data_IF_415450643548
#
_entry.id   IF_415450643548
#
_cell.length_a   1.000
_cell.length_b   1.000
_cell.length_c   1.000
_cell.angle_alpha   90.00
_cell.angle_beta   90.00
_cell.angle_gamma   90.00
#
_symmetry.space_group_name_H-M   'P 1'
#
loop_
_entity.id
_entity.type
_entity.pdbx_description
1 polymer ?
#
# COMPACT_ATOMS: atom_id res chain seq x y z
N UNK A 1 18.09 21.32 6.61
CA UNK A 1 17.82 20.01 5.78
C UNK A 1 16.70 19.29 5.93
N UNK A 2 15.89 18.77 4.89
CA UNK A 2 14.67 18.01 5.13
C UNK A 2 15.07 17.01 4.77
N UNK A 3 14.51 16.03 5.36
CA UNK A 3 14.83 14.58 5.38
C UNK A 3 13.25 13.65 4.85
N UNK A 4 13.18 12.93 3.77
CA UNK A 4 11.64 12.31 3.42
C UNK A 4 11.88 10.59 3.49
N UNK A 5 11.27 10.04 4.16
CA UNK A 5 11.10 8.57 4.53
C UNK A 5 10.08 8.15 3.65
N UNK A 6 10.11 7.28 2.77
CA UNK A 6 9.04 6.97 1.95
C UNK A 6 8.61 5.87 2.21
N UNK A 7 7.54 4.79 2.77
CA UNK A 7 7.28 3.70 2.80
C UNK A 7 7.31 2.66 1.52
N UNK A 8 8.08 1.92 1.43
CA UNK A 8 8.32 0.87 0.24
C UNK A 8 6.69 -0.16 0.20
N UNK A 9 6.21 0.40 -1.14
CA UNK A 9 5.11 -0.39 -1.27
C UNK A 9 4.25 -1.05 -0.57
N UNK A 10 3.81 0.11 0.31
CA UNK A 10 2.95 0.20 1.36
C UNK A 10 1.43 -0.43 0.88
N UNK A 11 0.82 -0.33 -0.15
CA UNK A 11 -0.55 -0.85 -0.22
C UNK A 11 -0.25 -2.32 -0.41
N UNK A 12 0.95 -2.82 -1.22
CA UNK A 12 0.91 -3.96 -1.75
C UNK A 12 1.28 -4.94 -0.31
N UNK A 13 1.62 -4.83 0.55
CA UNK A 13 2.17 -5.09 1.98
C UNK A 13 0.78 -5.18 2.93
N UNK A 14 0.18 -4.00 2.74
CA UNK A 14 -0.99 -4.09 3.54
C UNK A 14 -2.20 -4.78 2.67
N UNK A 15 -2.71 -4.76 1.54
CA UNK A 15 -3.21 -6.34 0.41
C UNK A 15 -2.55 -7.54 0.88
N UNK A 16 -1.39 -7.61 0.89
CA UNK A 16 -0.83 -9.27 1.37
C UNK A 16 -0.90 -9.26 2.74
N UNK A 17 -1.21 -8.49 3.70
CA UNK A 17 -1.02 -8.82 4.88
C UNK A 17 -2.78 -9.34 5.34
N UNK A 18 -3.38 -8.09 4.38
CA UNK A 18 -5.01 -8.49 5.13
C UNK A 18 -6.01 -9.51 4.07
N UNK A 19 -5.22 -10.13 2.86
CA UNK A 19 -5.61 -11.40 2.37
C UNK A 19 -5.19 -12.34 2.76
N UNK A 20 -3.75 -12.37 3.49
CA UNK A 20 -2.78 -13.70 4.06
C UNK A 20 -2.03 -14.39 2.76
N UNK A 21 -1.88 -13.63 1.86
CA UNK A 21 -1.61 -14.63 0.64
C UNK A 21 -0.16 -14.83 0.78
N UNK A 22 -0.20 -15.92 0.49
CA UNK A 22 1.88 -16.83 0.90
C UNK A 22 2.65 -16.74 -0.26
N UNK A 23 2.03 -16.29 -1.34
CA UNK A 23 3.24 -16.10 -2.57
C UNK A 23 3.55 -14.70 -2.42
N UNK A 24 2.66 -13.97 -2.37
CA UNK A 24 2.78 -12.02 -2.05
C UNK A 24 3.89 -11.60 -0.49
N UNK A 25 3.05 -12.97 0.14
CA UNK A 25 3.94 -12.64 1.37
C UNK A 25 5.63 -12.98 1.38
N UNK A 26 5.85 -14.28 0.55
CA UNK A 26 7.20 -14.94 -0.07
C UNK A 26 7.90 -13.86 -0.57
N UNK A 27 7.07 -13.36 -1.73
CA UNK A 27 8.33 -11.71 -2.26
C UNK A 27 8.57 -11.18 -1.52
N UNK A 28 7.47 -10.37 -0.79
CA UNK A 28 8.14 -9.64 0.31
C UNK A 28 8.91 -9.99 0.93
N UNK A 29 9.19 -11.09 1.33
CA UNK A 29 10.08 -11.56 2.88
C UNK A 29 11.68 -11.34 1.67
N UNK A 30 11.73 -11.87 0.07
CA UNK A 30 12.81 -12.28 -0.65
C UNK A 30 12.85 -10.64 -1.04
N UNK A 31 12.50 -9.15 -0.96
CA UNK A 31 12.98 -8.58 -1.55
C UNK A 31 12.32 -8.86 -2.98
N UNK A 32 11.37 -9.39 -3.28
CA UNK A 32 10.88 -9.73 -5.03
C UNK A 32 10.64 -8.64 -5.74
N UNK A 33 11.27 -8.21 -6.59
CA UNK A 33 10.34 -7.01 -7.65
C UNK A 33 9.35 -7.31 -8.07
N UNK A 34 8.36 -7.71 -7.54
CA UNK A 34 6.87 -7.89 -7.92
C UNK A 34 6.68 -7.48 -9.26
N UNK A 35 6.78 -6.40 -9.47
CA UNK A 35 6.26 -5.55 -10.84
C UNK A 35 7.06 -5.99 -12.03
N UNK A 36 8.47 -6.55 -11.63
CA UNK A 36 9.05 -6.70 -13.19
C UNK A 36 8.82 -7.84 -13.29
N UNK A 37 8.27 -8.52 -12.43
CA UNK A 37 8.01 -10.58 -12.43
C UNK A 37 6.86 -10.49 -12.76
N UNK A 38 6.06 -10.00 -12.75
CA UNK A 38 4.35 -9.54 -12.89
C UNK A 38 4.57 -9.14 -14.38
N UNK A 39 5.47 -8.42 -14.59
CA UNK A 39 5.61 -7.91 -16.42
C UNK A 39 5.80 -8.75 -17.52
N UNK A 40 7.18 -10.00 -16.59
CA UNK A 40 7.88 -10.51 -17.21
C UNK A 40 6.29 -12.02 -17.30
N UNK A 41 5.75 -12.41 -16.53
CA UNK A 41 4.75 -13.06 -16.64
C UNK A 41 3.40 -13.14 -16.90
N UNK A 42 2.93 -11.84 -17.14
CA UNK A 42 1.61 -11.67 -18.00
C UNK A 42 1.65 -10.84 -19.31
N UNK A 43 2.97 -11.00 -19.62
CA UNK A 43 3.73 -10.26 -21.01
C UNK A 43 3.33 -8.93 -21.04
N UNK A 44 3.38 -7.76 -20.00
CA UNK A 44 3.46 -6.56 -19.92
C UNK A 44 4.73 -5.74 -20.61
N UNK A 45 4.01 -4.88 -21.45
CA UNK A 45 5.18 -4.10 -22.00
C UNK A 45 6.13 -3.34 -21.07
N UNK A 46 5.79 -3.12 -20.01
CA UNK A 46 6.54 -2.16 -19.25
C UNK A 46 6.23 -2.60 -17.52
N UNK A 47 7.89 -2.44 -16.84
CA UNK A 47 7.32 -2.16 -15.30
C UNK A 47 6.54 -1.11 -14.83
N UNK A 48 6.18 -0.27 -15.24
CA UNK A 48 5.40 0.79 -15.02
C UNK A 48 4.01 0.62 -15.31
N UNK A 49 3.32 -0.36 -16.32
CA UNK A 49 2.16 -0.42 -16.76
C UNK A 49 1.61 -2.01 -15.66
N UNK A 50 2.98 -2.61 -15.93
CA UNK A 50 2.57 -3.67 -14.68
C UNK A 50 2.50 -3.03 -13.14
N UNK A 51 3.02 -2.21 -13.00
CA UNK A 51 2.78 -1.74 -11.26
C UNK A 51 1.50 -0.75 -11.32
N UNK A 52 1.31 -0.35 -12.45
CA UNK A 52 0.23 0.66 -12.48
C UNK A 52 -1.36 -0.50 -12.37
N UNK A 53 -1.06 -1.99 -13.52
CA UNK A 53 -1.95 -2.91 -13.50
C UNK A 53 -2.47 -3.71 -12.02
N UNK A 54 -0.96 -4.35 -11.34
CA UNK A 54 -1.63 -4.46 -9.99
C UNK A 54 -2.24 -3.71 -9.06
N UNK A 55 -1.97 -2.17 -8.92
CA UNK A 55 -2.31 -1.52 -8.25
C UNK A 55 -3.74 -1.01 -8.92
N UNK A 56 -4.32 -0.94 -9.39
CA UNK A 56 -5.51 -0.69 -9.88
C UNK A 56 -6.51 -2.50 -9.67
N UNK A 57 -5.95 -3.93 -9.99
CA UNK A 57 -6.55 -4.73 -9.39
C UNK A 57 -6.75 -5.07 -8.24
N UNK A 58 -5.86 -4.69 -7.43
CA UNK A 58 -5.91 -4.74 -5.91
C UNK A 58 -7.42 -3.69 -5.08
N UNK A 59 -7.56 -2.84 -6.54
CA UNK A 59 -8.48 -1.72 -6.24
C UNK A 59 -10.05 -1.77 -6.80
N UNK A 60 -9.98 -3.42 -7.56
CA UNK A 60 -10.94 -3.88 -8.00
C UNK A 60 -11.54 -3.35 -9.91
N UNK A 61 -10.15 -3.44 -9.83
CA UNK A 61 -10.02 -3.15 -11.11
C UNK A 61 -10.95 -4.29 -12.25
N UNK A 62 -11.52 -4.08 -13.55
CA UNK A 62 -11.84 -4.79 -14.28
C UNK A 62 -11.54 -4.77 -15.78
N UNK A 63 -11.62 -6.10 -16.28
CA UNK A 63 -11.19 -5.99 -17.76
C UNK A 63 -12.21 -4.65 -18.93
N UNK A 64 -13.01 -4.31 -18.55
CA UNK A 64 -13.43 -3.22 -18.85
C UNK A 64 -12.75 -1.97 -18.66
N UNK A 65 -12.24 -1.67 -17.51
CA UNK A 65 -11.27 -0.63 -17.14
C UNK A 65 -10.12 -0.45 -17.28
N UNK A 66 -9.06 -1.54 -17.89
CA UNK A 66 -8.55 -2.01 -18.62
C UNK A 66 -8.25 -1.63 -19.91
N UNK A 67 -9.54 -2.06 -20.73
CA UNK A 67 -10.13 -1.98 -22.29
C UNK A 67 -9.98 -0.65 -22.83
N UNK A 68 -10.60 -0.13 -21.82
CA UNK A 68 -11.47 1.25 -22.00
C UNK A 68 -10.04 2.56 -21.42
N UNK A 69 -9.21 2.09 -20.90
CA UNK A 69 -8.46 3.16 -20.63
C UNK A 69 -7.02 3.19 -21.09
N UNK A 70 -7.10 4.87 -21.34
CA UNK A 70 -5.75 5.16 -22.28
C UNK A 70 -4.15 4.81 -21.89
N UNK A 71 -3.98 4.45 -20.84
CA UNK A 71 -2.87 3.75 -20.24
C UNK A 71 -2.51 2.55 -20.62
N UNK A 72 -3.76 2.15 -20.94
CA UNK A 72 -3.44 0.62 -21.31
C UNK A 72 -3.89 0.14 -22.90
N UNK A 73 -4.61 1.20 -23.45
CA UNK A 73 -4.97 1.02 -25.21
C UNK A 73 -3.83 0.82 -26.02
N UNK A 74 -2.75 1.08 -25.68
CA UNK A 74 -1.11 0.46 -26.31
C UNK A 74 -1.18 -1.10 -26.42
N UNK A 75 -1.40 -1.67 -24.98
CA UNK A 75 -1.52 -2.87 -24.78
C UNK A 75 -2.31 -3.48 -25.14
N UNK A 76 -3.58 -3.58 -25.32
CA UNK A 76 -4.83 -4.39 -25.71
C UNK A 76 -5.65 -3.79 -25.42
N UNK A 77 -7.04 -3.24 -26.68
CA UNK A 77 -8.06 -3.32 -26.36
C UNK A 77 -9.54 -3.85 -26.28
N UNK A 78 -8.93 -4.96 -25.95
CA UNK A 78 -9.53 -6.37 -25.60
C UNK A 78 -9.76 -6.61 -24.56
N UNK A 79 -10.95 -6.94 -23.97
CA UNK A 79 -11.49 -7.37 -22.74
C UNK A 79 -11.25 -8.61 -22.43
N UNK A 80 -11.05 -9.53 -23.17
CA UNK A 80 -11.08 -11.04 -23.21
C UNK A 80 -9.30 -11.18 -23.21
N UNK A 81 -8.80 -10.29 -23.30
CA UNK A 81 -7.20 -10.35 -22.85
C UNK A 81 -6.96 -9.85 -21.27
N UNK A 82 -7.46 -8.79 -21.14
CA UNK A 82 -7.55 -8.13 -19.96
C UNK A 82 -7.95 -9.28 -18.80
N UNK A 83 -9.44 -10.20 -19.18
CA UNK A 83 -10.02 -11.59 -18.54
C UNK A 83 -8.40 -12.42 -17.54
N UNK A 84 -8.17 -12.39 -19.43
CA UNK A 84 -6.78 -13.94 -19.22
C UNK A 84 -6.16 -13.46 -17.91
N UNK A 85 -5.28 -12.11 -18.11
CA UNK A 85 -4.25 -11.21 -17.44
C UNK A 85 -4.48 -11.24 -15.80
N UNK A 86 -6.05 -10.84 -15.90
CA UNK A 86 -6.49 -10.86 -14.06
C UNK A 86 -6.90 -12.45 -13.86
N UNK A 87 -7.18 -13.12 -14.79
CA UNK A 87 -7.38 -14.94 -14.12
C UNK A 87 -6.04 -15.23 -14.24
N UNK A 88 -4.85 -15.20 -14.51
CA UNK A 88 -3.48 -15.70 -14.65
C UNK A 88 -2.45 -14.69 -12.63
N UNK A 89 -3.64 -13.63 -12.82
CA UNK A 89 -2.99 -12.84 -11.53
C UNK A 89 -3.29 -13.16 -10.11
N UNK A 90 -4.64 -14.15 -10.45
CA UNK A 90 -5.26 -14.36 -9.36
C UNK A 90 -5.29 -15.97 -9.10
N UNK A 91 -4.56 -16.60 -9.93
CA UNK A 91 -4.08 -18.01 -10.03
C UNK A 91 -2.83 -18.20 -9.46
N UNK A 92 -2.13 -16.79 -9.59
CA UNK A 92 -0.64 -16.85 -8.75
C UNK A 92 -0.83 -16.19 -7.16
N UNK A 93 -2.36 -15.45 -7.64
CA UNK A 93 -2.10 -15.05 -5.80
C UNK A 93 -3.35 -14.92 -5.53
N UNK A 94 -3.43 -16.23 -4.99
CA UNK A 94 -4.66 -17.07 -4.41
C UNK A 94 -5.74 -16.40 -3.23
N UNK A 95 -4.57 -16.05 -2.52
CA UNK A 95 -5.31 -15.55 -1.45
C UNK A 95 -6.19 -14.46 -1.48
N UNK A 96 -5.10 -13.25 -1.91
CA UNK A 96 -5.76 -11.94 -2.72
C UNK A 96 -7.11 -12.31 -3.17
N UNK A 97 -7.20 -13.20 -4.04
CA UNK A 97 -8.48 -13.74 -4.76
C UNK A 97 -9.57 -14.04 -4.06
N UNK A 98 -9.35 -15.27 -3.01
CA UNK A 98 -9.92 -14.87 -1.86
C UNK A 98 -10.47 -14.10 -0.72
N UNK A 99 -9.39 -13.53 -0.34
CA UNK A 99 -9.80 -12.03 0.57
C UNK A 99 -10.99 -11.14 -0.51
N UNK A 100 -10.38 -10.76 -1.92
CA UNK A 100 -11.13 -9.99 -2.51
C UNK A 100 -13.20 -10.16 -2.24
N UNK A 101 -12.90 -11.86 -2.96
CA UNK A 101 -14.18 -12.31 -2.52
C UNK A 101 -15.01 -12.22 -1.28
N UNK A 102 -14.56 -13.10 -0.46
CA UNK A 102 -14.83 -13.00 1.25
C UNK A 102 -15.44 -11.39 1.77
N UNK A 103 -14.68 -10.11 1.53
CA UNK A 103 -14.71 -8.57 1.33
C UNK A 103 -15.88 -8.54 0.64
N UNK A 104 -15.92 -8.75 -0.62
CA UNK A 104 -17.27 -8.40 -1.32
C UNK A 104 -18.91 -8.70 -0.35
N UNK A 105 -18.23 -10.02 0.23
CA UNK A 105 -19.50 -11.22 0.88
C UNK A 105 -19.96 -10.26 1.74
N UNK A 106 -18.93 -10.15 2.80
CA UNK A 106 -18.91 -9.63 3.90
C UNK A 106 -19.59 -8.22 3.98
N UNK A 107 -19.40 -7.71 2.95
CA UNK A 107 -20.12 -5.94 2.90
C UNK A 107 -21.45 -5.93 1.90
N UNK A 108 -21.51 -6.51 1.66
CA UNK A 108 -23.36 -7.08 0.78
C UNK A 108 -24.01 -7.47 1.92
N UNK A 109 -23.39 -8.11 2.34
CA UNK A 109 -24.13 -8.94 3.81
C UNK A 109 -24.46 -8.56 4.97
N UNK A 110 -23.70 -7.18 5.39
CA UNK A 110 -23.10 -6.96 6.88
C UNK A 110 -23.70 -5.28 6.42
N UNK A 111 -23.03 -4.63 5.25
CA UNK A 111 -22.91 -3.32 5.24
C UNK A 111 -21.55 -3.05 5.74
N UNK A 112 -20.67 -3.65 6.59
CA UNK A 112 -19.47 -3.23 7.20
C UNK A 112 -18.57 -4.01 7.04
N UNK A 113 -17.31 -3.36 6.83
CA UNK A 113 -16.02 -3.99 6.84
C UNK A 113 -15.41 -3.78 8.07
N UNK A 114 -15.07 -4.22 8.96
CA UNK A 114 -13.89 -4.21 10.07
C UNK A 114 -12.73 -4.71 9.78
N UNK A 115 -11.11 -3.87 9.75
CA UNK A 115 -9.83 -3.87 9.88
C UNK A 115 -9.28 -4.32 10.97
N UNK A 116 -8.36 -5.33 11.27
CA UNK A 116 -7.47 -5.77 12.59
C UNK A 116 -7.07 -4.43 13.65
N UNK A 117 -7.09 -3.10 13.12
CA UNK A 117 -7.34 -1.95 13.57
C UNK A 117 -8.38 -1.50 14.83
N UNK A 118 -9.36 -2.58 14.39
CA UNK A 118 -10.61 -1.58 14.69
C UNK A 118 -11.59 -0.49 14.03
N UNK A 119 -11.00 -0.59 12.81
CA UNK A 119 -11.69 0.52 11.95
C UNK A 119 -12.91 0.17 11.35
N UNK A 120 -13.79 0.92 11.24
CA UNK A 120 -15.20 -0.02 10.59
C UNK A 120 -15.17 1.10 9.29
N UNK A 121 -15.42 0.50 8.38
CA UNK A 121 -16.24 1.36 7.05
C UNK A 121 -17.39 0.77 6.78
N UNK A 122 -18.66 1.43 6.53
CA UNK A 122 -19.51 1.21 6.03
C UNK A 122 -20.43 0.92 4.76
N UNK A 123 -21.24 0.51 4.12
CA UNK A 123 -20.88 0.95 2.91
C UNK A 123 -22.77 0.59 2.43
N UNK A 124 -23.22 1.70 1.74
CA UNK A 124 -24.75 1.67 1.09
C UNK A 124 -24.63 1.35 -0.89
N UNK A 125 -25.41 0.17 -0.66
CA UNK A 125 -25.65 -0.11 -1.81
C UNK A 125 -26.51 1.20 -2.89
N UNK A 126 -26.23 1.45 -4.29
CA UNK A 126 -27.15 2.14 -5.25
C UNK A 126 -27.95 1.12 -6.06
N UNK A 127 -29.39 1.90 -5.84
CA UNK A 127 -30.01 1.11 -7.27
C UNK A 127 -29.53 1.29 -8.87
N UNK A 128 -29.74 0.54 -9.37
CA UNK A 128 -29.15 0.36 -10.83
C UNK A 128 -30.67 -0.30 -11.79
N UNK A 129 -31.03 0.06 -12.21
CA UNK A 129 -31.97 -0.55 -12.87
C UNK A 129 -32.98 -1.81 -12.16
N UNK A 130 -33.34 -0.95 -10.82
CA UNK A 130 -33.76 -1.94 -9.52
C UNK A 130 -32.98 -2.87 -9.23
N UNK A 131 -31.88 -2.74 -9.32
CA UNK A 131 -31.02 -4.11 -8.33
C UNK A 131 -30.42 -2.95 -7.49
N UNK A 132 -29.80 -3.78 -6.84
CA UNK A 132 -29.19 -3.27 -5.56
C UNK A 132 -27.78 -3.43 -5.85
N UNK A 133 -26.65 -2.23 -5.78
CA UNK A 133 -25.40 -2.51 -6.43
C UNK A 133 -24.39 -1.83 -5.27
N UNK A 134 -23.85 -2.35 -4.91
CA UNK A 134 -22.87 -2.50 -3.67
C UNK A 134 -21.35 -1.53 -4.83
N UNK A 135 -20.47 -0.84 -4.16
CA UNK A 135 -19.33 0.06 -4.55
C UNK A 135 -18.63 -0.36 -4.65
N UNK A 136 -17.81 -1.53 -5.20
CA UNK A 136 -17.04 -2.53 -5.81
C UNK A 136 -15.36 -2.27 -5.15
N UNK A 137 -15.44 -1.19 -5.99
CA UNK A 137 -13.81 -0.51 -6.17
C UNK A 137 -13.92 0.40 -4.73
N UNK A 138 -14.87 0.63 -4.07
CA UNK A 138 -14.74 1.77 -2.80
C UNK A 138 -14.40 0.20 -1.73
N UNK A 139 -15.73 -0.71 -1.78
CA UNK A 139 -15.19 -1.83 -0.74
C UNK A 139 -13.79 -2.40 -0.57
N UNK A 140 -13.16 -2.53 -2.09
CA UNK A 140 -11.71 -3.35 -2.06
C UNK A 140 -10.72 -2.35 -1.70
N UNK A 141 -10.51 -0.89 -2.20
CA UNK A 141 -9.55 0.28 -1.62
C UNK A 141 -9.02 0.75 -0.20
N UNK A 142 -10.81 0.86 0.28
CA UNK A 142 -10.92 1.36 1.87
C UNK A 142 -9.70 0.58 2.98
N UNK A 143 -10.07 -0.80 2.65
CA UNK A 143 -9.28 -1.17 3.85
C UNK A 143 -7.63 -1.50 3.44
N UNK A 144 -7.59 -1.74 2.21
CA UNK A 144 -6.21 -1.15 2.12
C UNK A 144 -5.23 0.23 2.35
N UNK A 145 -6.42 1.50 1.89
CA UNK A 145 -5.80 2.66 2.25
C UNK A 145 -5.64 2.70 3.50
N UNK A 146 -6.89 2.43 4.19
CA UNK A 146 -7.34 2.74 5.87
C UNK A 146 -5.81 2.13 6.77
N UNK A 147 -5.48 0.58 6.47
CA UNK A 147 -4.67 0.00 7.23
C UNK A 147 -3.40 0.83 6.83
N UNK A 148 -2.77 1.08 5.41
CA UNK A 148 -1.97 2.21 5.23
C UNK A 148 -1.55 3.32 6.23
N UNK A 149 -2.78 3.95 6.28
CA UNK A 149 -2.85 5.25 7.27
C UNK A 149 -2.62 4.81 8.65
N UNK A 150 -2.83 4.02 8.64
CA UNK A 150 -3.18 3.60 10.68
C UNK A 150 -1.56 3.16 10.56
N UNK A 151 -0.77 2.27 9.72
CA UNK A 151 0.82 1.91 9.47
C UNK A 151 1.49 3.29 9.66
N UNK A 152 1.17 4.39 8.78
CA UNK A 152 1.58 5.43 8.74
C UNK A 152 2.26 6.34 10.10
N UNK A 153 0.42 6.21 10.40
CA UNK A 153 0.32 7.07 11.75
C UNK A 153 1.18 6.63 13.18
N UNK A 154 1.16 4.83 13.15
CA UNK A 154 2.50 4.15 14.08
C UNK A 154 3.76 4.71 14.18
N UNK A 155 3.99 4.94 12.65
CA UNK A 155 6.04 5.40 12.17
C UNK A 155 5.75 6.86 13.15
N UNK A 156 4.65 7.53 12.15
CA UNK A 156 4.42 9.29 12.62
C UNK A 156 5.13 9.37 14.44
N UNK A 157 3.86 8.78 14.79
CA UNK A 157 4.03 9.10 16.53
C UNK A 157 5.36 8.03 16.93
N UNK A 158 5.57 6.61 16.45
CA UNK A 158 7.36 6.85 16.80
C UNK A 158 7.87 7.33 16.90
N UNK A 159 8.60 7.86 15.31
CA UNK A 159 9.17 8.79 15.08
C UNK A 159 9.13 10.35 16.26
N UNK A 160 8.09 10.85 16.62
CA UNK A 160 7.33 12.46 16.92
C UNK A 160 8.29 11.36 18.72
N UNK A 161 7.96 10.46 19.14
CA UNK A 161 8.55 10.24 20.47
C UNK A 161 9.95 9.72 20.76
N UNK A 162 10.71 9.99 19.50
CA UNK A 162 11.53 9.50 19.18
C UNK A 162 12.61 10.63 19.32
N UNK A 163 11.87 12.12 18.64
CA UNK A 163 12.50 13.38 18.75
C UNK A 163 12.41 13.92 19.70
N UNK A 164 10.94 13.61 20.45
CA UNK A 164 10.96 14.61 22.03
C UNK A 164 11.63 14.82 22.60
N UNK A 165 11.91 15.59 22.82
CA UNK A 165 13.01 16.20 23.97
C UNK A 165 14.91 15.74 23.64
N UNK A 166 15.14 15.52 22.29
CA UNK A 166 16.51 14.54 22.10
C UNK A 166 17.17 15.77 20.76
N UNK A 167 15.73 16.44 20.25
CA UNK A 167 16.08 17.10 18.81
C UNK A 167 15.07 18.46 19.29
N UNK A 168 15.53 19.69 19.53
CA UNK A 168 14.94 20.75 19.87
C UNK A 168 14.56 21.85 18.42
N UNK A 169 15.65 21.33 17.07
CA UNK A 169 16.01 21.94 16.22
C UNK A 169 15.16 20.88 15.46
N UNK A 170 14.81 20.08 15.52
CA UNK A 170 14.08 18.86 14.38
C UNK A 170 12.49 18.85 14.54
N UNK A 171 11.78 19.03 13.16
CA UNK A 171 10.45 19.09 13.32
C UNK A 171 9.62 18.13 12.12
N UNK A 172 8.72 17.63 12.66
CA UNK A 172 7.85 16.80 11.75
C UNK A 172 7.24 17.96 10.87
N UNK A 173 7.33 18.17 9.59
CA UNK A 173 7.09 19.40 8.83
C UNK A 173 5.70 18.97 7.78
N UNK A 174 5.53 17.90 7.44
CA UNK A 174 4.24 17.38 6.74
C UNK A 174 4.25 15.46 6.30
N UNK A 175 3.12 15.33 6.28
CA UNK A 175 3.13 13.68 5.98
C UNK A 175 2.63 13.53 4.54
N UNK A 176 2.68 13.02 3.81
CA UNK A 176 2.59 12.92 2.50
C UNK A 176 2.11 11.60 1.87
N UNK A 177 0.91 11.04 1.37
CA UNK A 177 0.40 9.71 1.33
C UNK A 177 1.37 8.50 2.32
N UNK A 178 2.46 7.77 1.58
CA UNK A 178 3.16 6.76 2.16
C UNK A 178 4.65 7.38 2.84
N UNK A 179 4.83 8.69 2.22
CA UNK A 179 5.84 9.73 3.53
C UNK A 179 5.67 9.95 4.35
N UNK A 180 7.16 10.14 5.12
CA UNK A 180 6.82 11.76 6.31
C UNK A 180 7.85 12.35 5.87
N UNK A 181 8.32 13.75 6.61
CA UNK A 181 9.25 14.78 6.06
C UNK A 181 9.78 14.96 7.48
N UNK A 182 10.62 15.42 7.74
CA UNK A 182 11.29 16.20 8.95
C UNK A 182 12.43 17.52 8.39
N UNK A 183 12.16 18.49 8.97
CA UNK A 183 13.23 19.80 8.82
C UNK A 183 14.10 19.57 10.19
N UNK A 184 15.49 19.89 9.96
CA UNK A 184 16.10 19.52 11.27
C UNK A 184 17.51 20.04 10.56
N UNK A 185 18.64 20.85 11.46
CA UNK A 185 19.86 20.97 11.28
C UNK A 185 20.64 20.30 11.04
N UNK A 186 21.70 20.90 9.97
CA UNK A 186 22.45 19.38 9.16
C UNK A 186 23.13 18.80 10.32
N UNK A 187 23.48 18.99 10.88
CA UNK A 187 24.34 18.21 11.99
C UNK A 187 23.59 16.96 12.50
N UNK A 188 22.43 17.14 12.44
CA UNK A 188 21.19 15.56 12.97
C UNK A 188 20.81 14.89 11.57
N UNK A 189 21.38 15.25 10.32
CA UNK A 189 20.94 14.44 9.40
C UNK A 189 21.14 12.86 9.08
N UNK A 190 22.15 12.56 9.13
CA UNK A 190 22.69 10.74 9.88
C UNK A 190 21.85 10.39 10.69
N UNK A 191 21.02 10.96 11.90
CA UNK A 191 21.42 10.72 13.07
C UNK A 191 19.77 10.46 12.92
N UNK A 192 18.65 11.21 12.55
CA UNK A 192 17.60 11.37 12.24
C UNK A 192 17.04 10.67 10.74
N UNK A 193 17.70 10.07 9.88
CA UNK A 193 17.84 9.40 8.74
C UNK A 193 17.55 7.66 9.17
N UNK A 194 18.83 7.69 10.05
CA UNK A 194 18.76 6.21 10.69
C UNK A 194 17.38 5.99 11.41
N UNK A 195 16.98 7.06 12.29
CA UNK A 195 16.07 7.12 12.84
C UNK A 195 14.45 6.78 11.82
N UNK A 196 14.64 7.35 11.20
CA UNK A 196 13.44 6.93 10.10
C UNK A 196 13.43 5.87 9.86
N UNK A 197 14.49 5.33 9.27
CA UNK A 197 14.61 3.40 9.11
C UNK A 197 14.34 2.82 10.07
N UNK A 198 14.82 2.70 11.30
CA UNK A 198 14.16 2.38 12.73
C UNK A 198 12.52 1.75 12.88
N UNK A 199 11.86 3.28 12.31
CA UNK A 199 10.64 3.58 12.89
C UNK A 199 10.17 3.07 12.24
N UNK A 200 10.46 2.57 10.73
CA UNK A 200 9.28 2.00 10.09
C UNK A 200 9.60 0.16 10.01
N UNK A 201 10.97 0.07 10.47
CA UNK A 201 11.02 -1.55 10.70
C UNK A 201 10.41 -2.01 12.53
N UNK A 202 10.24 -1.17 13.06
CA UNK A 202 9.60 -1.24 14.51
C UNK A 202 7.91 -1.07 13.68
N UNK A 203 7.25 -0.52 13.05
CA UNK A 203 5.86 -0.26 12.56
C UNK A 203 5.63 -2.28 12.82
N UNK A 204 5.31 -3.08 12.68
CA UNK A 204 4.71 -4.37 12.98
C UNK A 204 5.19 -4.69 14.38
N UNK A 205 6.17 -4.21 15.21
CA UNK A 205 5.87 -5.15 16.40
C UNK A 205 5.00 -3.88 16.79
N UNK A 206 5.35 -2.47 16.79
CA UNK A 206 4.09 -1.56 17.21
C UNK A 206 2.95 -1.60 17.44
N UNK A 207 2.74 -1.98 15.83
CA UNK A 207 1.15 -2.71 15.38
C UNK A 207 0.57 -4.07 16.43
N UNK A 208 1.76 -4.90 16.70
CA UNK A 208 1.41 -6.15 17.69
C UNK A 208 1.02 -5.33 18.83
N UNK A 209 1.70 -4.72 19.49
CA UNK A 209 1.89 -4.08 20.55
C UNK A 209 0.20 -3.14 20.95
N UNK A 210 -0.06 -2.57 19.73
CA UNK A 210 -1.20 -1.96 20.03
C UNK A 210 -2.84 -2.47 19.83
N UNK A 211 -2.74 -3.42 18.33
CA UNK A 211 -3.84 -3.97 18.29
C UNK A 211 -4.33 -5.72 18.81
N UNK A 212 -2.69 -6.46 19.06
CA UNK A 212 -3.00 -7.56 19.67
C UNK A 212 -2.91 -8.31 18.40
N UNK A 213 -2.64 -8.33 17.25
CA UNK A 213 -2.41 -8.56 15.68
C UNK A 213 -1.20 -8.57 15.49
N UNK A 214 -0.38 -9.83 15.13
CA UNK A 214 1.11 -9.46 14.49
C UNK A 214 1.04 -9.14 13.10
N UNK A 215 1.70 -8.17 12.63
CA UNK A 215 1.59 -7.84 11.45
C UNK A 215 2.63 -8.71 10.58
N UNK A 216 2.52 -10.07 10.18
CA UNK A 216 3.64 -10.92 9.57
C UNK A 216 4.58 -10.75 8.59
N UNK A 217 4.28 -9.16 8.09
CA UNK A 217 4.83 -8.47 7.20
C UNK A 217 6.52 -7.61 7.52
N UNK A 218 7.69 -7.55 7.06
CA UNK A 218 8.76 -6.45 6.78
C UNK A 218 7.86 -5.16 6.47
N UNK A 219 8.49 -3.72 7.41
CA UNK A 219 8.29 -2.88 7.17
C UNK A 219 9.85 -1.90 6.36
N UNK A 220 9.57 -1.21 5.20
CA UNK A 220 10.69 -0.87 4.88
C UNK A 220 10.46 0.77 4.48
N UNK A 221 11.58 1.55 4.63
CA UNK A 221 11.25 2.66 3.72
C UNK A 221 12.95 3.01 2.89
N UNK A 222 12.43 4.19 2.39
CA UNK A 222 13.39 4.53 1.46
C UNK A 222 14.07 5.95 2.13
N UNK A 223 15.01 6.59 2.38
CA UNK A 223 15.13 7.29 3.15
C UNK A 223 15.54 8.14 1.74
N UNK A 224 15.08 9.87 1.73
CA UNK A 224 16.16 10.97 1.05
C UNK A 224 16.29 11.98 1.90
N UNK A 225 17.38 12.82 1.19
CA UNK A 225 17.77 13.89 2.03
C UNK A 225 17.90 15.15 0.95
N UNK A 226 17.40 16.25 1.39
CA UNK A 226 17.73 17.28 0.54
C UNK A 226 17.59 19.16 0.85
N UNK A 227 17.84 20.15 0.52
CA UNK A 227 18.17 21.69 1.04
C UNK A 227 16.32 21.86 0.70
N UNK A 228 16.06 21.02 -0.76
CA UNK A 228 14.86 21.53 -0.81
C UNK A 228 13.93 20.51 -1.25
N UNK A 229 12.70 20.44 -1.31
CA UNK A 229 11.75 18.91 -1.73
C UNK A 229 12.29 18.53 -3.08
N UNK A 230 12.88 19.40 -3.96
CA UNK A 230 12.45 19.15 -5.40
C UNK A 230 14.20 18.54 -5.92
N UNK A 231 15.61 18.79 -4.95
CA UNK A 231 16.98 18.20 -5.36
C UNK A 231 16.93 17.24 -3.92
N UNK A 232 15.79 16.52 -3.29
CA UNK A 232 16.25 15.38 -2.82
C UNK A 232 17.36 13.78 -3.21
N UNK A 233 17.77 13.59 -2.73
CA UNK A 233 18.68 12.70 -2.86
C UNK A 233 18.77 11.13 -2.33
N UNK A 234 19.03 10.27 -2.37
CA UNK A 234 18.70 8.41 -1.70
C UNK A 234 19.61 9.25 -0.45
N UNK A 235 19.17 9.29 0.34
CA UNK A 235 20.45 8.68 1.39
C UNK A 235 20.97 7.32 1.98
N UNK A 236 22.19 7.15 2.07
CA UNK A 236 23.34 5.61 1.41
C UNK A 236 24.41 5.86 3.09
#
# INVERSE_FOLDING_TARGET
MLIQGDASALEWRCASFLSQDEVASKEIWNDVDQHSDNQNRFGLPSRLIAKTFVFRLIYGGSAYSYANDPNFAEVSKSEKFWDKVIEEFYLKYKGLHRWHIKLMQEATSTRKVCLPTGRIYEFEPTIRNGQKVFPRTTILNYPVQGLGADLMTIARVSLFNRMKGKFTDAKLVNTVHDSIIIDCDDKHTDELSQMMLDVFEDVPKNFQKLFGVEFNLPMKAEVQIGNNWKGMEVWS
#
